data_IF_130007710863
#
_entry.id   IF_130007710863
#
_cell.length_a   1.000
_cell.length_b   1.000
_cell.length_c   1.000
_cell.angle_alpha   90.00
_cell.angle_beta   90.00
_cell.angle_gamma   90.00
#
_symmetry.space_group_name_H-M   'P 1'
#
loop_
_entity.id
_entity.type
_entity.pdbx_description
1 polymer ?
#
# COMPACT_ATOMS: atom_id res chain seq x y z
N UNK A 1 -1.58 50.00 35.32
CA UNK A 1 -1.53 50.33 34.37
C UNK A 1 -2.41 49.66 33.11
N UNK A 2 -2.37 50.99 32.57
CA UNK A 2 -4.01 51.13 31.94
C UNK A 2 -3.74 50.64 30.79
N UNK A 3 -4.99 49.47 31.04
CA UNK A 3 -5.55 48.26 30.15
C UNK A 3 -5.66 48.88 28.60
N UNK A 4 -6.60 50.49 28.63
CA UNK A 4 -6.68 51.33 28.09
C UNK A 4 -6.21 51.35 26.76
N UNK A 5 -4.72 52.10 27.11
CA UNK A 5 -3.85 52.38 26.19
C UNK A 5 -3.29 51.47 25.62
N UNK A 6 -3.03 50.23 26.17
CA UNK A 6 -2.57 48.94 25.58
C UNK A 6 -3.69 48.63 24.56
N UNK A 7 -4.72 48.53 24.69
CA UNK A 7 -5.83 48.17 23.84
C UNK A 7 -5.50 48.75 22.40
N UNK A 8 -5.34 50.28 22.73
CA UNK A 8 -5.58 51.38 21.37
C UNK A 8 -4.35 51.02 20.55
N UNK A 9 -2.95 50.80 21.09
CA UNK A 9 -1.79 50.47 20.59
C UNK A 9 -2.49 49.42 19.52
N UNK A 10 -2.70 48.02 20.49
CA UNK A 10 -2.49 46.65 19.68
C UNK A 10 -3.73 46.80 18.74
N UNK A 11 -4.85 47.56 18.53
CA UNK A 11 -5.27 47.42 17.54
C UNK A 11 -4.83 48.65 16.45
N UNK A 12 -4.10 49.26 16.79
CA UNK A 12 -3.59 49.80 15.93
C UNK A 12 -2.39 48.95 14.67
N UNK A 13 -1.41 48.63 15.85
CA UNK A 13 -0.58 47.70 15.34
C UNK A 13 -1.01 46.61 14.41
N UNK A 14 -2.13 45.83 14.97
CA UNK A 14 -3.19 44.72 14.38
C UNK A 14 -3.37 45.26 12.99
N UNK A 15 -4.36 46.33 12.68
CA UNK A 15 -4.13 47.08 11.51
C UNK A 15 -3.50 47.56 10.90
N UNK A 16 -2.42 47.85 11.01
CA UNK A 16 -0.72 48.19 10.54
C UNK A 16 -0.25 47.03 9.87
N UNK A 17 -0.29 45.80 10.74
CA UNK A 17 0.28 44.20 9.81
C UNK A 17 -0.91 44.10 9.18
N UNK A 18 -2.12 44.12 9.28
CA UNK A 18 -3.56 43.80 8.27
C UNK A 18 -3.11 44.73 7.24
N UNK A 19 -2.27 45.79 6.92
CA UNK A 19 -2.51 46.34 5.80
C UNK A 19 -1.29 46.11 4.86
N UNK A 20 0.04 45.45 5.90
CA UNK A 20 1.11 44.22 5.41
C UNK A 20 1.04 43.31 4.52
N UNK A 21 0.09 43.43 3.58
CA UNK A 21 -0.33 42.00 2.55
C UNK A 21 0.99 41.26 2.24
N UNK A 22 2.71 41.78 2.46
CA UNK A 22 3.46 40.98 2.08
C UNK A 22 3.58 40.75 3.14
N UNK A 23 2.94 40.78 4.56
CA UNK A 23 3.76 39.71 5.93
C UNK A 23 2.39 38.88 6.23
N UNK A 24 0.88 39.57 5.82
CA UNK A 24 -0.35 38.66 5.76
C UNK A 24 0.11 37.35 4.58
N UNK A 25 0.60 37.72 3.63
CA UNK A 25 0.81 36.71 3.05
C UNK A 25 1.92 35.30 3.13
N UNK A 26 2.91 35.63 3.76
CA UNK A 26 4.01 34.86 4.14
C UNK A 26 3.36 33.94 5.26
N UNK A 27 2.65 34.97 6.07
CA UNK A 27 1.95 34.51 8.00
C UNK A 27 0.79 33.29 7.72
N UNK A 28 -0.72 33.85 6.92
CA UNK A 28 -1.46 33.02 6.35
C UNK A 28 -1.72 32.43 5.14
N UNK A 29 -1.07 33.07 3.80
CA UNK A 29 -1.68 32.63 2.80
C UNK A 29 -0.75 31.43 2.45
N UNK A 30 0.45 31.93 2.50
CA UNK A 30 1.91 30.66 2.12
C UNK A 30 1.45 29.35 2.92
N UNK A 31 1.28 29.29 4.19
CA UNK A 31 1.07 28.19 5.20
C UNK A 31 -0.18 27.27 4.61
N UNK A 32 -1.14 27.70 4.59
CA UNK A 32 -2.58 27.14 4.05
C UNK A 32 -2.20 27.12 2.90
N UNK A 33 -1.65 27.15 1.72
CA UNK A 33 -1.42 26.28 0.22
C UNK A 33 0.16 25.58 0.26
N UNK A 34 1.00 25.85 0.93
CA UNK A 34 2.14 25.17 0.95
C UNK A 34 2.37 23.65 1.92
N UNK A 35 1.36 24.01 3.13
CA UNK A 35 1.20 22.75 3.79
C UNK A 35 0.53 21.71 3.04
N UNK A 36 -1.32 22.14 2.72
CA UNK A 36 -1.74 20.87 1.55
C UNK A 36 -0.94 20.56 1.06
N UNK A 37 -0.39 21.72 0.21
CA UNK A 37 0.86 20.70 -0.79
C UNK A 37 1.28 19.69 -0.47
N UNK A 38 2.31 20.30 -0.04
CA UNK A 38 3.34 19.07 0.82
C UNK A 38 2.46 18.47 1.45
N UNK A 39 1.56 17.88 2.34
CA UNK A 39 0.86 16.86 2.92
C UNK A 39 0.28 16.15 1.70
N UNK A 40 -0.13 16.83 0.58
CA UNK A 40 -0.61 15.88 -0.76
C UNK A 40 0.65 15.04 -1.23
N UNK A 41 1.79 15.72 -1.56
CA UNK A 41 2.87 15.15 -2.10
C UNK A 41 3.28 14.23 -1.31
N UNK A 42 3.06 14.14 0.23
CA UNK A 42 4.07 13.19 1.05
C UNK A 42 2.60 12.14 1.25
N UNK A 43 1.39 12.26 1.15
CA UNK A 43 0.66 11.08 0.82
C UNK A 43 0.69 10.52 -0.22
N UNK A 44 0.72 11.35 -1.41
CA UNK A 44 0.86 10.51 -2.68
C UNK A 44 2.26 9.53 -2.38
N UNK A 45 3.43 10.42 -2.13
CA UNK A 45 4.51 9.27 -1.87
C UNK A 45 4.23 8.38 -1.15
N UNK A 46 3.62 8.13 0.21
CA UNK A 46 3.59 7.06 1.19
C UNK A 46 2.42 6.15 0.53
N UNK A 47 1.10 6.35 -0.76
CA UNK A 47 0.40 5.60 -1.46
C UNK A 47 1.84 4.82 -2.23
N UNK A 48 1.97 5.75 -3.10
CA UNK A 48 2.85 4.78 -3.91
C UNK A 48 3.83 3.57 -3.33
N UNK A 49 4.68 3.86 -2.10
CA UNK A 49 5.36 3.15 -0.97
C UNK A 49 4.88 1.74 -0.41
N UNK A 50 3.71 2.06 -0.30
CA UNK A 50 2.10 0.56 -0.30
C UNK A 50 2.94 -0.25 -0.75
N UNK A 51 3.77 -1.60 -1.03
CA UNK A 51 3.78 -2.64 -1.21
C UNK A 51 2.69 -3.11 -1.88
N UNK A 52 2.34 -3.74 -3.22
CA UNK A 52 1.56 -4.15 -3.94
C UNK A 52 1.63 -5.51 -3.52
N UNK A 53 0.60 -5.80 -2.82
CA UNK A 53 0.79 -7.61 -2.26
C UNK A 53 0.77 -8.40 -3.51
N UNK A 54 1.96 -9.37 -3.94
CA UNK A 54 1.96 -10.08 -4.85
C UNK A 54 1.49 -11.40 -5.24
N UNK A 55 0.58 -11.87 -6.29
CA UNK A 55 -0.49 -12.90 -6.28
C UNK A 55 0.22 -13.76 -7.10
N UNK A 56 0.29 -15.07 -5.89
CA UNK A 56 0.95 -16.08 -6.26
C UNK A 56 -0.29 -17.59 -6.47
N UNK A 57 -0.05 -18.27 -7.97
CA UNK A 57 -0.85 -19.18 -8.31
C UNK A 57 -0.17 -20.21 -7.87
N UNK A 58 -0.24 -21.41 -7.36
CA UNK A 58 -0.08 -22.51 -6.97
C UNK A 58 -0.81 -23.68 -7.37
N UNK A 59 -0.56 -24.37 -8.32
CA UNK A 59 -0.80 -25.44 -9.18
C UNK A 59 -0.43 -26.57 -8.91
N UNK A 60 -1.21 -27.59 -8.86
CA UNK A 60 -0.91 -29.15 -8.47
C UNK A 60 -0.54 -28.53 -6.05
N UNK A 61 -1.46 -28.04 -5.89
CA UNK A 61 -1.36 -28.16 -4.77
C UNK A 61 -1.64 -29.42 -3.64
N UNK A 62 -2.21 -30.65 -3.89
CA UNK A 62 -2.27 -31.85 -3.73
C UNK A 62 -0.63 -32.47 -3.67
N UNK A 63 0.52 -32.19 -4.59
CA UNK A 63 1.42 -32.54 -4.23
C UNK A 63 2.69 -32.36 -3.25
N UNK A 64 1.82 -31.40 -2.92
CA UNK A 64 3.28 -30.96 -1.36
C UNK A 64 3.11 -31.59 -0.28
N UNK A 65 4.20 -31.78 0.16
CA UNK A 65 4.52 -32.54 1.14
C UNK A 65 3.84 -32.27 3.11
N UNK A 66 3.38 -33.65 3.25
CA UNK A 66 2.53 -32.88 4.73
C UNK A 66 3.53 -32.66 5.99
N UNK A 67 4.55 -32.76 5.25
CA UNK A 67 5.51 -32.57 6.73
C UNK A 67 7.05 -32.27 5.77
N UNK A 68 7.86 -30.87 6.11
CA UNK A 68 7.23 -29.73 6.92
C UNK A 68 5.77 -29.04 6.39
N UNK A 69 5.06 -28.60 7.14
CA UNK A 69 3.65 -27.86 6.88
C UNK A 69 3.96 -26.63 6.35
N UNK A 70 3.83 -27.05 4.25
CA UNK A 70 4.30 -25.59 3.78
C UNK A 70 3.30 -24.13 3.40
N UNK A 71 1.82 -25.00 4.02
CA UNK A 71 0.72 -24.36 4.28
C UNK A 71 0.25 -24.11 5.17
N UNK A 72 -0.68 -23.46 5.80
CA UNK A 72 -1.31 -22.97 6.79
C UNK A 72 -2.78 -22.85 6.07
N UNK A 73 -3.85 -23.35 6.52
CA UNK A 73 -4.89 -23.16 6.45
C UNK A 73 -5.39 -22.14 7.42
N UNK A 74 -5.62 -20.57 7.60
CA UNK A 74 -5.96 -20.00 8.83
C UNK A 74 -7.32 -19.67 8.33
N UNK A 75 -8.56 -21.07 8.98
CA UNK A 75 -9.52 -21.02 8.82
C UNK A 75 -10.68 -20.02 9.96
N UNK A 76 -10.64 -19.70 8.96
CA UNK A 76 -12.79 -18.12 9.37
C UNK A 76 -12.84 -16.91 7.98
N UNK A 77 -11.48 -16.87 7.58
CA UNK A 77 -12.19 -15.91 6.29
C UNK A 77 -10.30 -15.22 5.59
N UNK A 78 -9.33 -15.96 5.38
CA UNK A 78 -8.13 -15.50 5.02
C UNK A 78 -7.42 -17.03 4.54
N UNK A 79 -7.90 -16.74 3.07
CA UNK A 79 -7.12 -18.16 2.47
C UNK A 79 -5.91 -18.65 2.68
N UNK A 80 -5.39 -19.58 1.97
CA UNK A 80 -4.46 -20.28 2.04
C UNK A 80 -2.79 -19.22 2.67
N UNK A 81 -2.09 -19.88 3.15
CA UNK A 81 -0.88 -18.81 3.77
C UNK A 81 0.36 -19.73 3.72
N UNK A 82 1.91 -19.57 3.74
CA UNK A 82 3.34 -19.99 3.80
C UNK A 82 2.96 -20.29 5.44
N UNK A 83 3.50 -20.81 5.79
CA UNK A 83 3.69 -21.45 7.11
C UNK A 83 4.83 -20.28 7.85
N UNK A 84 4.94 -19.94 9.36
CA UNK A 84 5.12 -18.52 10.09
C UNK A 84 6.61 -18.89 10.04
N UNK A 85 7.10 -20.23 9.74
CA UNK A 85 8.78 -20.57 10.15
C UNK A 85 9.47 -20.69 8.22
N UNK A 86 8.56 -20.07 8.03
CA UNK A 86 9.48 -19.93 6.64
C UNK A 86 9.06 -17.96 5.74
N UNK A 87 8.16 -18.01 6.21
CA UNK A 87 7.63 -16.35 5.99
C UNK A 87 7.76 -15.20 7.06
N UNK A 88 8.30 -14.22 7.24
CA UNK A 88 7.42 -13.66 8.26
C UNK A 88 6.62 -12.55 7.75
N UNK A 89 5.78 -12.09 9.44
CA UNK A 89 4.53 -11.58 9.44
C UNK A 89 4.52 -10.31 8.09
N UNK A 90 5.41 -9.66 8.21
CA UNK A 90 5.79 -8.22 7.30
C UNK A 90 6.06 -8.81 5.64
N UNK A 91 6.34 -10.17 5.29
CA UNK A 91 6.08 -10.76 3.90
C UNK A 91 4.89 -10.89 4.10
N UNK A 92 4.11 -11.61 4.81
CA UNK A 92 3.04 -12.13 4.87
C UNK A 92 1.83 -11.36 4.17
N UNK A 93 1.82 -10.57 4.46
CA UNK A 93 1.06 -9.10 3.97
C UNK A 93 1.47 -8.50 2.54
N UNK A 94 2.41 -8.64 2.05
CA UNK A 94 2.95 -8.71 0.99
C UNK A 94 2.44 -9.72 -0.33
N UNK A 95 1.92 -10.62 0.03
CA UNK A 95 1.72 -12.06 -0.85
C UNK A 95 0.33 -12.71 -0.39
N UNK A 96 -0.14 -12.56 -1.69
CA UNK A 96 -1.75 -13.13 -1.72
C UNK A 96 -1.38 -14.41 -2.50
N UNK A 97 -1.86 -15.88 -1.90
CA UNK A 97 -2.16 -17.07 -2.61
C UNK A 97 -3.42 -17.13 -3.19
N UNK A 98 -3.41 -17.92 -3.65
CA UNK A 98 -4.14 -18.58 -4.40
C UNK A 98 -3.84 -20.44 -4.76
N UNK A 99 -4.74 -21.63 -4.23
CA UNK A 99 -3.99 -22.84 -5.49
C UNK A 99 -5.41 -23.36 -5.78
N UNK A 100 -5.35 -24.30 -6.88
CA UNK A 100 -5.42 -24.97 -7.73
C UNK A 100 -5.31 -26.73 -7.89
N UNK A 101 -6.25 -27.08 -7.52
CA UNK A 101 -5.63 -28.94 -7.05
C UNK A 101 -5.58 -29.10 -8.42
N UNK A 102 -6.43 -28.82 -9.49
CA UNK A 102 -6.45 -29.46 -10.97
C UNK A 102 -6.03 -28.22 -12.03
N UNK A 103 -5.25 -28.89 -12.72
CA UNK A 103 -4.41 -27.60 -13.86
C UNK A 103 -5.44 -27.17 -14.63
N UNK A 104 -5.74 -26.34 -15.35
CA UNK A 104 -7.01 -26.06 -15.96
C UNK A 104 -6.67 -26.57 -17.65
N UNK A 105 -5.16 -26.96 -18.18
CA UNK A 105 -4.53 -27.38 -19.16
C UNK A 105 -4.17 -28.40 -18.62
N UNK A 106 -3.97 -29.20 -19.63
CA UNK A 106 -3.34 -30.71 -19.27
C UNK A 106 -2.07 -30.37 -19.64
N UNK A 107 -1.16 -31.32 -18.39
CA UNK A 107 -0.08 -31.04 -18.39
C UNK A 107 1.44 -31.42 -19.25
N UNK A 108 0.73 -31.06 -20.41
CA UNK A 108 1.96 -30.76 -21.37
C UNK A 108 3.00 -29.50 -21.16
N UNK A 109 3.94 -29.73 -21.28
CA UNK A 109 4.94 -28.46 -20.41
C UNK A 109 4.57 -27.14 -21.42
N UNK A 110 4.02 -27.15 -22.85
CA UNK A 110 4.09 -26.54 -23.65
C UNK A 110 2.75 -25.84 -23.65
N UNK A 111 1.79 -26.28 -23.12
CA UNK A 111 0.09 -25.63 -22.96
C UNK A 111 0.39 -24.74 -21.72
N UNK A 112 1.03 -25.75 -20.78
CA UNK A 112 0.90 -24.84 -19.43
C UNK A 112 1.63 -23.51 -19.34
N UNK A 113 2.81 -23.96 -20.06
CA UNK A 113 3.89 -22.54 -20.30
C UNK A 113 3.30 -21.65 -21.08
N UNK A 114 2.24 -21.45 -21.51
CA UNK A 114 1.20 -20.93 -22.72
C UNK A 114 0.67 -20.08 -21.92
N UNK A 115 -0.50 -21.12 -21.15
CA UNK A 115 -1.10 -20.46 -20.69
C UNK A 115 -0.80 -19.80 -19.21
N UNK A 116 0.49 -20.33 -19.01
CA UNK A 116 0.76 -19.70 -17.53
C UNK A 116 1.23 -18.19 -18.09
N UNK A 117 1.82 -18.06 -18.97
CA UNK A 117 1.78 -16.67 -19.76
C UNK A 117 1.30 -15.73 -20.21
N UNK A 118 0.32 -16.45 -20.38
CA UNK A 118 -1.03 -15.17 -20.84
C UNK A 118 -1.45 -14.85 -19.90
N UNK A 119 -1.30 -15.62 -18.30
CA UNK A 119 -2.16 -15.36 -16.99
C UNK A 119 -1.61 -14.36 -16.71
N UNK A 120 -0.36 -14.18 -16.54
CA UNK A 120 1.02 -13.43 -16.39
C UNK A 120 0.78 -12.18 -17.26
N UNK A 121 1.18 -12.22 -18.36
CA UNK A 121 0.48 -10.95 -19.28
C UNK A 121 -0.93 -10.01 -19.17
N UNK A 122 -1.52 -11.18 -18.75
CA UNK A 122 -2.86 -10.25 -18.05
C UNK A 122 -3.19 -9.28 -16.34
N UNK A 123 -1.87 -9.85 -16.15
CA UNK A 123 -1.85 -9.12 -14.80
C UNK A 123 -2.64 -9.93 -13.70
N UNK A 124 -3.53 -10.61 -13.61
CA UNK A 124 -4.09 -11.54 -12.55
C UNK A 124 -3.65 -12.32 -11.82
N UNK A 125 -2.21 -12.57 -12.07
CA UNK A 125 -1.26 -13.37 -11.25
C UNK A 125 0.26 -13.03 -11.59
N UNK A 126 1.50 -12.31 -10.51
CA UNK A 126 2.27 -11.97 -10.80
C UNK A 126 3.57 -13.50 -10.73
N UNK A 127 3.12 -14.57 -10.17
CA UNK A 127 4.06 -15.87 -10.26
C UNK A 127 3.05 -16.73 -10.38
N UNK A 128 3.39 -17.72 -11.15
CA UNK A 128 2.34 -19.40 -11.40
C UNK A 128 3.69 -20.13 -11.11
N UNK A 129 3.36 -21.37 -9.88
CA UNK A 129 3.99 -22.16 -9.52
C UNK A 129 3.51 -23.46 -9.70
N UNK A 130 4.28 -24.73 -10.33
CA UNK A 130 3.68 -25.45 -10.54
C UNK A 130 4.44 -27.05 -10.13
N UNK A 131 3.45 -27.82 -9.45
CA UNK A 131 4.12 -29.07 -8.71
C UNK A 131 3.91 -30.37 -8.92
#
# INVERSE_FOLDING_TARGET
MSWTNVRLIFQREFRDQLRDRRTLFTIVVLPLLLYPLLGMTFLQVAQFMQEHPTKILLVGSNSLPDDPPLLIDDGDMGGPRFARELVSDEEMRLIQLELIATPPVERANDAMREWAQEMIQSGEYDLIVDF
#
